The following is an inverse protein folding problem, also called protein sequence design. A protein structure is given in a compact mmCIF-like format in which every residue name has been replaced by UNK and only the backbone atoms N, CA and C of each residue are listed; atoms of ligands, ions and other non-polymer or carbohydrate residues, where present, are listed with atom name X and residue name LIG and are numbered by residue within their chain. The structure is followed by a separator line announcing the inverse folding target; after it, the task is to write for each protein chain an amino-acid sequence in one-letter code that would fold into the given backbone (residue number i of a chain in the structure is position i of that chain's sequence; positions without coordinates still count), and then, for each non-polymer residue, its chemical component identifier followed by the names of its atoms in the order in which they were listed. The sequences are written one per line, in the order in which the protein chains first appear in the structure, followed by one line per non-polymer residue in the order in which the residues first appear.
data_IF_614951481163
#
_entry.id   IF_614951481163
#
_cell.length_a   1.000
_cell.length_b   1.000
_cell.length_c   1.000
_cell.angle_alpha   90.00
_cell.angle_beta   90.00
_cell.angle_gamma   90.00
#
_symmetry.space_group_name_H-M   'P 1'
#
loop_
_entity.id
_entity.type
_entity.pdbx_description
1 polymer ?
#
# COMPACT_ATOMS: atom_id res chain seq x y z
N UNK A 1 12.23 -27.39 30.86
CA UNK A 1 11.88 -26.31 30.26
C UNK A 1 12.55 -25.37 30.84
N UNK A 2 13.20 -24.93 29.74
CA UNK A 2 14.16 -23.40 29.93
C UNK A 2 13.67 -22.23 29.92
N UNK A 3 14.07 -21.65 31.12
CA UNK A 3 13.62 -20.48 31.53
C UNK A 3 13.87 -19.33 31.25
N UNK A 4 12.99 -18.47 30.73
CA UNK A 4 12.60 -16.94 29.72
C UNK A 4 13.66 -15.91 30.52
N UNK A 5 13.49 -15.89 32.11
CA UNK A 5 14.71 -14.85 32.73
C UNK A 5 15.74 -14.96 32.18
N UNK A 6 16.34 -15.62 31.37
CA UNK A 6 18.28 -15.27 31.15
C UNK A 6 18.36 -15.11 29.91
N UNK A 7 17.33 -13.68 29.27
CA UNK A 7 18.17 -13.32 28.09
C UNK A 7 18.86 -12.34 27.82
N UNK A 8 20.02 -12.25 27.69
CA UNK A 8 20.67 -10.94 27.57
C UNK A 8 19.68 -9.79 27.29
N UNK A 9 19.90 -8.71 27.86
CA UNK A 9 19.56 -7.30 28.11
C UNK A 9 20.07 -6.77 26.58
N UNK A 10 19.20 -6.54 25.34
CA UNK A 10 19.36 -6.02 24.02
C UNK A 10 19.65 -4.21 24.90
N UNK A 11 20.13 -3.44 24.32
CA UNK A 11 21.19 -2.24 24.88
C UNK A 11 19.46 -1.74 24.63
N UNK A 12 18.97 -0.32 24.07
CA UNK A 12 18.10 0.26 23.53
C UNK A 12 18.64 0.55 22.26
N UNK A 13 18.00 0.10 21.30
CA UNK A 13 18.23 0.55 19.97
C UNK A 13 18.63 2.02 19.47
N UNK A 14 19.74 2.80 19.21
CA UNK A 14 20.21 3.69 19.36
C UNK A 14 19.15 4.18 17.92
N UNK A 15 18.34 5.18 17.57
CA UNK A 15 16.97 5.24 16.63
C UNK A 15 18.06 5.96 15.52
N UNK A 16 18.50 4.77 14.36
CA UNK A 16 19.61 4.96 13.24
C UNK A 16 20.15 3.80 12.72
N UNK A 17 20.17 2.73 13.73
CA UNK A 17 20.03 1.12 13.35
C UNK A 17 18.98 0.60 11.82
N UNK A 18 19.34 0.99 10.61
CA UNK A 18 18.25 0.20 9.50
C UNK A 18 18.10 -1.31 10.01
N UNK A 19 17.14 -1.72 10.59
CA UNK A 19 16.96 -3.32 11.27
C UNK A 19 16.96 -3.92 10.12
N UNK A 20 18.23 -5.12 9.37
CA UNK A 20 17.71 -6.09 8.33
C UNK A 20 16.26 -6.61 8.48
N UNK A 21 15.77 -5.95 7.48
CA UNK A 21 14.40 -5.84 7.43
C UNK A 21 14.09 -7.58 6.46
N UNK A 22 14.01 -8.77 7.42
CA UNK A 22 14.17 -10.03 6.91
C UNK A 22 13.35 -10.16 5.41
N UNK A 23 11.93 -9.48 5.35
CA UNK A 23 11.00 -8.94 4.37
C UNK A 23 11.27 -7.82 3.59
N UNK A 24 11.77 -7.84 2.02
CA UNK A 24 11.68 -6.83 1.49
C UNK A 24 10.51 -6.13 0.95
N UNK A 25 11.04 -4.80 1.39
CA UNK A 25 10.05 -3.78 1.35
C UNK A 25 8.96 -3.99 -0.19
N UNK A 26 7.69 -3.79 0.20
CA UNK A 26 6.90 -3.37 -1.19
C UNK A 26 7.37 -2.58 -2.17
N UNK A 27 7.94 -2.58 -3.51
CA UNK A 27 8.10 -1.82 -4.57
C UNK A 27 7.57 -0.34 -4.37
N UNK A 28 6.45 -0.40 -3.92
CA UNK A 28 5.71 0.84 -4.04
C UNK A 28 5.64 1.39 -2.02
N UNK A 29 6.50 0.90 -1.23
CA UNK A 29 6.78 1.94 0.15
C UNK A 29 5.04 1.11 0.74
N UNK A 30 3.79 0.57 0.17
CA UNK A 30 2.67 0.17 0.78
C UNK A 30 3.23 -0.90 1.69
N UNK A 31 2.62 -0.95 3.62
CA UNK A 31 2.40 -1.78 4.58
C UNK A 31 1.27 -2.31 3.79
N UNK A 32 0.96 -4.02 4.94
CA UNK A 32 -0.22 -4.82 5.23
C UNK A 32 -0.97 -3.55 5.78
N UNK A 33 -2.53 -3.94 5.72
CA UNK A 33 -3.49 -3.14 6.16
C UNK A 33 -3.46 -3.21 7.56
N UNK A 34 -2.54 -4.47 8.33
CA UNK A 34 -2.76 -4.42 9.93
C UNK A 34 -1.84 -3.15 10.87
N UNK A 35 -0.57 -2.83 9.55
CA UNK A 35 0.29 -1.24 10.17
C UNK A 35 -0.98 -0.06 10.50
N UNK A 36 -1.66 -0.27 9.88
CA UNK A 36 -3.16 1.05 9.94
C UNK A 36 -3.26 1.38 11.26
N UNK A 37 -3.07 0.33 12.05
CA UNK A 37 -3.68 0.12 13.57
C UNK A 37 -2.84 1.60 14.45
N UNK A 38 -1.52 1.64 14.07
CA UNK A 38 -0.36 2.35 14.87
C UNK A 38 0.41 3.65 13.43
N UNK A 39 -0.22 3.20 12.51
CA UNK A 39 0.33 4.69 11.55
C UNK A 39 -0.27 5.73 11.97
N UNK A 40 0.18 6.87 11.87
CA UNK A 40 0.07 8.57 12.07
C UNK A 40 -0.62 8.79 10.13
N UNK A 41 -0.68 7.95 9.58
CA UNK A 41 -0.62 8.63 8.05
C UNK A 41 -1.40 7.24 7.44
N UNK A 42 -1.84 7.45 6.06
CA UNK A 42 -2.45 6.51 5.12
C UNK A 42 -2.00 6.86 3.90
N UNK A 43 -1.67 5.76 3.48
CA UNK A 43 -1.49 5.96 1.52
C UNK A 43 -2.67 6.61 0.86
N UNK A 44 -4.20 5.61 1.79
CA UNK A 44 -5.38 6.49 1.28
C UNK A 44 -5.91 7.63 1.49
N UNK A 45 -4.94 8.65 2.18
CA UNK A 45 -5.01 10.30 2.39
C UNK A 45 -4.41 11.20 0.82
N UNK A 46 -3.92 9.97 0.38
CA UNK A 46 -3.10 11.24 -0.90
C UNK A 46 -4.31 11.01 -1.93
N UNK A 47 -5.34 10.29 -2.11
CA UNK A 47 -6.91 10.34 -2.97
C UNK A 47 -7.56 11.91 -2.92
N UNK A 48 -7.38 12.42 -1.41
CA UNK A 48 -8.06 13.36 -1.52
C UNK A 48 -9.70 12.96 -1.17
N UNK A 49 -10.77 13.44 -2.09
CA UNK A 49 -11.89 13.20 -1.53
C UNK A 49 -12.30 11.71 -1.65
N UNK A 50 -11.64 10.95 -2.71
CA UNK A 50 -12.11 10.01 -3.40
C UNK A 50 -11.89 9.09 -1.80
N UNK A 51 -10.98 8.86 -0.88
CA UNK A 51 -11.08 8.63 0.33
C UNK A 51 -12.04 7.78 0.84
N UNK A 52 -13.09 8.76 0.12
CA UNK A 52 -14.52 8.24 0.97
C UNK A 52 -15.37 7.40 0.45
N UNK A 53 -14.98 6.78 -0.79
CA UNK A 53 -15.41 5.93 -1.20
C UNK A 53 -14.81 4.53 -0.69
N UNK A 54 -15.43 3.48 -0.94
CA UNK A 54 -14.79 2.24 -0.65
C UNK A 54 -13.91 1.67 -1.83
N UNK A 55 -12.44 0.85 -1.70
CA UNK A 55 -12.02 0.32 -3.07
C UNK A 55 -13.04 -0.42 -4.03
N UNK A 56 -13.47 -0.82 -3.75
CA UNK A 56 -14.70 -1.39 -4.95
C UNK A 56 -15.24 -0.10 -5.86
N UNK A 57 -15.77 0.53 -4.85
CA UNK A 57 -16.71 2.00 -6.23
C UNK A 57 -15.40 2.70 -6.54
N UNK A 58 -14.07 2.88 -5.72
CA UNK A 58 -13.17 3.41 -6.88
C UNK A 58 -12.66 2.50 -8.17
N UNK A 59 -12.59 1.25 -7.96
CA UNK A 59 -11.98 0.72 -9.18
C UNK A 59 -13.18 0.29 -10.45
N UNK A 60 -14.55 0.67 -9.62
CA UNK A 60 -15.84 0.64 -10.55
C UNK A 60 -15.63 1.81 -11.23
N UNK A 61 -15.87 2.98 -10.64
CA UNK A 61 -15.26 4.25 -11.52
C UNK A 61 -14.07 4.42 -12.48
N UNK A 62 -13.08 3.49 -11.95
CA UNK A 62 -11.62 3.57 -13.01
C UNK A 62 -11.99 2.45 -14.03
N UNK A 63 -12.96 1.50 -14.00
CA UNK A 63 -12.72 0.62 -15.07
C UNK A 63 -13.97 1.46 -16.35
N UNK A 64 -14.41 2.70 -15.85
CA UNK A 64 -14.92 3.32 -17.35
C UNK A 64 -14.46 4.29 -18.42
N UNK A 65 -12.73 4.20 -17.81
CA UNK A 65 -11.76 4.86 -18.18
C UNK A 65 -10.79 4.24 -19.18
N UNK A 66 -10.27 4.81 -19.86
CA UNK A 66 -9.82 4.08 -21.31
C UNK A 66 -8.65 4.24 -20.99
N UNK A 67 -7.60 3.03 -21.74
CA UNK A 67 -6.34 3.01 -21.28
C UNK A 67 -5.45 4.31 -20.84
N UNK A 68 -4.96 5.15 -21.76
CA UNK A 68 -4.30 6.29 -21.69
C UNK A 68 -5.34 7.33 -20.27
N UNK A 69 -6.55 6.95 -20.20
CA UNK A 69 -6.79 7.71 -18.73
C UNK A 69 -6.55 7.18 -17.93
N UNK A 70 -6.17 5.94 -17.55
CA UNK A 70 -5.98 5.08 -16.73
C UNK A 70 -4.66 5.65 -16.16
N UNK A 71 -3.03 5.67 -17.27
CA UNK A 71 -2.50 5.78 -16.71
C UNK A 71 -1.93 7.32 -16.70
N UNK A 72 -3.05 8.25 -16.82
CA UNK A 72 -3.50 9.84 -16.55
C UNK A 72 -3.24 9.71 -14.96
N UNK A 73 -4.32 8.98 -14.86
CA UNK A 73 -4.29 8.77 -13.46
C UNK A 73 -3.79 8.17 -12.56
N UNK A 74 -3.21 7.68 -12.80
CA UNK A 74 -2.28 6.60 -11.85
C UNK A 74 -1.00 7.17 -12.10
N UNK A 75 -0.27 8.43 -12.63
CA UNK A 75 0.66 9.28 -12.54
C UNK A 75 0.62 10.06 -11.91
N UNK A 76 -1.06 10.96 -10.74
CA UNK A 76 -1.04 11.57 -10.19
C UNK A 76 -0.65 11.52 -8.56
N UNK A 77 -0.48 10.08 -8.38
CA UNK A 77 -0.28 9.87 -6.97
C UNK A 77 -0.21 8.21 -6.91
N UNK A 78 0.72 7.91 -5.91
CA UNK A 78 1.09 6.36 -5.38
C UNK A 78 0.09 5.68 -5.28
N UNK A 79 -1.28 6.38 -4.41
CA UNK A 79 -2.72 5.43 -4.66
C UNK A 79 -3.00 5.14 -5.56
N UNK A 80 -3.79 5.99 -6.49
CA UNK A 80 -4.31 6.19 -7.58
C UNK A 80 -3.47 5.20 -8.55
N UNK A 81 -1.55 5.12 -8.49
CA UNK A 81 -1.11 4.31 -9.10
C UNK A 81 -1.45 2.52 -8.91
N UNK A 82 -1.87 2.74 -7.50
CA UNK A 82 -1.99 1.48 -6.93
C UNK A 82 -3.05 0.63 -7.33
N UNK A 83 -4.37 1.67 -7.72
CA UNK A 83 -5.58 1.28 -8.14
C UNK A 83 -5.48 0.91 -9.58
N UNK A 84 -4.46 1.60 -10.34
CA UNK A 84 -4.47 1.17 -12.11
C UNK A 84 -3.89 -0.52 -12.15
N UNK A 85 -2.80 -0.56 -11.38
CA UNK A 85 -2.77 -1.82 -11.31
C UNK A 85 -3.47 -3.34 -10.95
N UNK A 86 -4.37 -2.92 -10.80
CA UNK A 86 -5.51 -4.18 -10.73
C UNK A 86 -5.93 -4.82 -11.78
N UNK A 87 -5.65 -5.93 -11.92
CA UNK A 87 -5.86 -6.88 -13.43
C UNK A 87 -7.21 -7.09 -14.17
N UNK A 88 -8.01 -6.53 -13.51
CA UNK A 88 -9.57 -6.47 -13.79
C UNK A 88 -9.58 -5.39 -14.54
N UNK A 89 -8.95 -3.99 -14.17
CA UNK A 89 -9.04 -2.90 -15.37
C UNK A 89 -8.84 -3.45 -16.66
N UNK A 90 -7.60 -3.80 -16.87
CA UNK A 90 -6.79 -4.16 -18.01
C UNK A 90 -7.18 -5.14 -18.91
N UNK A 91 -7.95 -6.43 -17.74
CA UNK A 91 -8.70 -7.22 -18.52
C UNK A 91 -10.30 -7.17 -19.43
N UNK A 92 -10.49 -5.60 -18.78
CA UNK A 92 -12.18 -5.51 -19.01
C UNK A 92 -11.50 -4.74 -20.73
N UNK A 93 -10.48 -4.23 -20.81
CA UNK A 93 -10.12 -3.45 -21.55
C UNK A 93 -9.41 -4.10 -23.20
N UNK A 94 -9.02 -5.31 -22.91
CA UNK A 94 -8.56 -6.08 -23.87
C UNK A 94 -8.95 -7.72 -23.83
N UNK A 95 -9.83 -8.06 -23.35
CA UNK A 95 -10.53 -9.66 -22.97
C UNK A 95 -11.58 -9.50 -23.17
N UNK A 96 -11.75 -9.86 -24.36
CA UNK A 96 -13.72 -10.28 -24.63
C UNK A 96 -13.86 -11.48 -23.92
#
# INVERSE_FOLDING_TARGET
MPDITTLPSHPPALDGQQGDEAIPSHPLGVKPSGNALLASWSLRDAIGTFRLLPDELILLLLEHLDGPSLLGIGRTCKAFYAFTRAEELWKALFIE
#
